data_IF_250962422247
#
_entry.id   IF_250962422247
#
_cell.length_a   1.000
_cell.length_b   1.000
_cell.length_c   1.000
_cell.angle_alpha   90.00
_cell.angle_beta   90.00
_cell.angle_gamma   90.00
#
_symmetry.space_group_name_H-M   'P 1'
#
loop_
_entity.id
_entity.type
_entity.pdbx_description
1 polymer ?
#
# COMPACT_ATOMS: atom_id res chain seq x y z
N UNK A 1 34.72 -42.23 9.90
CA UNK A 1 36.15 -41.57 9.65
C UNK A 1 36.33 -40.69 11.12
N UNK A 2 36.16 -42.14 12.17
CA UNK A 2 36.90 -41.23 13.41
C UNK A 2 37.69 -42.49 14.08
N UNK A 3 39.30 -42.30 14.03
CA UNK A 3 40.35 -42.67 15.18
C UNK A 3 40.60 -42.02 16.11
N UNK A 4 40.76 -42.69 17.10
CA UNK A 4 41.26 -42.43 18.64
C UNK A 4 42.73 -43.27 18.67
N UNK A 5 43.64 -42.10 18.69
CA UNK A 5 44.98 -42.44 19.22
C UNK A 5 45.11 -42.86 20.22
N UNK A 6 45.61 -44.12 20.92
CA UNK A 6 46.00 -44.41 22.53
C UNK A 6 47.82 -44.36 22.30
N UNK A 7 48.05 -43.94 23.69
CA UNK A 7 49.33 -44.12 24.22
C UNK A 7 49.93 -43.96 25.58
N UNK A 8 50.30 -43.97 26.75
CA UNK A 8 51.03 -45.85 27.24
C UNK A 8 51.13 -45.15 28.22
N UNK A 9 50.73 -45.95 29.43
CA UNK A 9 51.08 -46.27 30.75
C UNK A 9 52.87 -46.31 31.49
N UNK A 10 53.76 -46.28 31.55
CA UNK A 10 54.59 -46.23 32.67
C UNK A 10 54.58 -46.91 33.99
N UNK A 11 54.66 -47.97 34.56
CA UNK A 11 54.75 -48.22 36.19
C UNK A 11 56.10 -48.56 36.59
N UNK A 12 56.28 -48.29 37.47
CA UNK A 12 57.43 -49.22 38.79
C UNK A 12 57.45 -49.44 39.49
N UNK A 13 57.55 -50.67 39.84
CA UNK A 13 57.26 -51.59 41.39
C UNK A 13 58.43 -50.98 41.67
N UNK A 14 58.12 -51.21 43.38
CA UNK A 14 57.73 -52.21 44.64
C UNK A 14 58.40 -51.50 46.22
N UNK A 15 57.58 -51.80 47.21
CA UNK A 15 57.49 -52.57 48.23
C UNK A 15 56.74 -52.40 49.07
N UNK A 16 56.48 -53.27 50.09
CA UNK A 16 55.80 -53.62 50.87
C UNK A 16 55.61 -53.69 52.58
N UNK A 17 54.60 -53.42 53.02
CA UNK A 17 54.42 -53.51 54.93
C UNK A 17 53.28 -53.86 54.56
N UNK A 18 52.68 -54.46 55.78
CA UNK A 18 51.40 -55.42 55.85
C UNK A 18 50.43 -54.77 57.01
N UNK A 19 49.17 -55.41 56.59
CA UNK A 19 47.98 -55.89 58.01
C UNK A 19 47.19 -55.27 58.25
N UNK A 20 45.67 -55.36 57.42
CA UNK A 20 44.56 -55.84 58.09
C UNK A 20 43.89 -55.74 57.22
N UNK A 21 42.95 -57.07 57.28
CA UNK A 21 41.63 -57.17 55.99
C UNK A 21 39.93 -56.63 56.19
N UNK A 22 39.70 -56.15 55.30
CA UNK A 22 39.19 -56.75 54.09
C UNK A 22 37.91 -57.00 53.85
N UNK A 23 36.74 -56.16 53.09
CA UNK A 23 35.50 -56.02 53.05
C UNK A 23 34.99 -54.72 52.13
N UNK A 24 34.62 -55.76 51.34
CA UNK A 24 34.12 -55.15 49.66
C UNK A 24 34.23 -54.12 49.42
N UNK A 25 33.96 -53.70 48.33
CA UNK A 25 33.61 -53.11 46.89
C UNK A 25 33.05 -52.03 46.81
N UNK A 26 32.94 -51.43 45.91
CA UNK A 26 33.66 -50.88 44.78
C UNK A 26 33.17 -49.32 44.43
N UNK A 27 34.13 -48.96 43.37
CA UNK A 27 34.06 -47.49 42.16
C UNK A 27 34.19 -46.59 42.96
N UNK A 28 35.26 -45.68 42.39
CA UNK A 28 35.81 -44.22 42.24
C UNK A 28 35.39 -44.06 40.89
N UNK A 29 34.40 -43.44 40.46
CA UNK A 29 33.90 -42.40 39.64
C UNK A 29 34.47 -41.48 39.43
N UNK A 30 34.93 -40.89 39.04
CA UNK A 30 35.31 -39.34 38.33
C UNK A 30 34.27 -38.55 38.87
N UNK A 31 33.98 -37.68 39.49
CA UNK A 31 33.21 -36.07 39.55
C UNK A 31 34.19 -35.37 38.94
N UNK A 32 34.04 -35.57 37.55
CA UNK A 32 34.10 -33.84 36.63
C UNK A 32 33.20 -32.98 38.15
N UNK A 33 33.75 -31.94 38.42
CA UNK A 33 33.52 -31.06 39.13
C UNK A 33 32.89 -29.87 38.06
N UNK A 34 31.75 -29.67 37.86
CA UNK A 34 31.47 -28.40 36.35
C UNK A 34 31.95 -27.11 37.23
N UNK A 35 33.10 -26.58 36.43
CA UNK A 35 33.47 -25.34 37.17
C UNK A 35 32.39 -23.87 37.29
N UNK A 36 32.54 -23.69 38.57
CA UNK A 36 31.77 -22.81 39.23
C UNK A 36 30.90 -22.26 38.28
N UNK A 37 30.12 -21.44 38.45
CA UNK A 37 29.12 -20.50 38.12
C UNK A 37 29.54 -19.24 38.89
N UNK A 38 30.93 -18.18 38.69
CA UNK A 38 30.81 -17.59 39.53
C UNK A 38 29.24 -16.41 39.02
N UNK A 39 28.92 -16.72 40.42
CA UNK A 39 27.78 -15.94 40.64
C UNK A 39 28.20 -14.44 40.77
N UNK A 40 27.60 -13.21 39.47
CA UNK A 40 28.46 -12.21 39.85
C UNK A 40 27.84 -11.49 41.12
N UNK A 41 28.98 -11.86 42.13
CA UNK A 41 28.57 -11.21 43.23
C UNK A 41 29.68 -10.13 43.40
N UNK A 42 29.04 -9.26 42.90
CA UNK A 42 29.27 -7.84 43.50
C UNK A 42 29.07 -7.74 44.96
N UNK A 43 30.11 -6.86 45.32
CA UNK A 43 29.51 -6.27 47.26
C UNK A 43 28.33 -5.55 47.33
N UNK A 44 27.71 -5.82 47.75
CA UNK A 44 26.66 -5.15 48.36
C UNK A 44 26.98 -3.83 48.87
N UNK A 45 26.80 -2.54 48.94
CA UNK A 45 26.72 -1.55 49.91
C UNK A 45 25.41 -1.32 50.72
N UNK A 46 24.33 -1.75 50.15
CA UNK A 46 23.16 -1.73 51.37
C UNK A 46 22.54 -2.99 51.06
N UNK A 47 21.34 -3.75 52.05
CA UNK A 47 20.55 -4.63 51.96
C UNK A 47 19.33 -4.69 53.09
N UNK A 48 18.59 -4.58 52.41
CA UNK A 48 17.19 -4.86 53.08
C UNK A 48 16.21 -6.21 52.86
N UNK A 49 16.32 -6.88 54.11
CA UNK A 49 15.57 -8.27 54.60
C UNK A 49 14.01 -8.06 54.87
N UNK A 50 13.64 -8.79 54.81
CA UNK A 50 12.44 -9.72 55.34
C UNK A 50 12.79 -10.19 57.00
N UNK A 51 11.56 -10.20 57.49
CA UNK A 51 12.22 -11.09 59.13
C UNK A 51 12.50 -12.33 59.02
N UNK A 52 12.22 -13.51 57.30
CA UNK A 52 12.87 -14.44 57.23
C UNK A 52 14.38 -14.31 56.22
N UNK A 53 15.33 -13.39 56.46
CA UNK A 53 16.09 -13.16 55.85
C UNK A 53 16.26 -13.03 54.52
N UNK A 54 15.54 -12.84 53.51
CA UNK A 54 14.97 -12.76 52.01
C UNK A 54 15.30 -11.76 51.84
N UNK A 55 16.31 -11.19 50.44
CA UNK A 55 16.64 -9.56 49.88
C UNK A 55 15.72 -9.20 49.65
N UNK A 56 15.30 -8.01 50.05
CA UNK A 56 14.21 -7.38 49.14
C UNK A 56 14.69 -6.06 48.59
N UNK A 57 15.15 -5.53 49.02
CA UNK A 57 16.28 -4.24 48.16
C UNK A 57 17.63 -4.46 48.18
N UNK A 58 18.87 -4.57 47.77
CA UNK A 58 20.07 -4.60 47.28
C UNK A 58 20.36 -3.32 46.25
N UNK A 59 21.85 -2.67 46.78
CA UNK A 59 22.42 -1.83 46.34
C UNK A 59 24.21 -2.26 46.65
N UNK A 60 24.42 -1.97 45.17
CA UNK A 60 25.53 -2.85 44.95
C UNK A 60 27.10 -1.98 44.74
N UNK A 61 28.11 -2.11 44.87
CA UNK A 61 29.52 -1.38 44.41
C UNK A 61 29.46 -0.59 43.22
N UNK A 62 28.80 -1.69 42.18
CA UNK A 62 29.01 -1.23 41.22
C UNK A 62 27.88 0.22 40.58
N UNK A 63 26.96 0.33 41.63
CA UNK A 63 25.99 1.57 41.30
C UNK A 63 24.80 0.68 41.16
N UNK A 64 24.79 -0.51 41.00
CA UNK A 64 23.69 -1.50 40.52
C UNK A 64 22.25 -1.53 41.93
N UNK A 65 21.43 -1.47 41.79
CA UNK A 65 20.40 -1.98 42.96
C UNK A 65 19.36 -2.83 42.33
N UNK A 66 18.88 -3.62 43.09
CA UNK A 66 17.87 -4.95 42.86
C UNK A 66 16.39 -4.48 43.62
N UNK A 67 15.03 -4.74 43.10
CA UNK A 67 14.20 -4.65 43.89
C UNK A 67 13.60 -5.82 44.06
N UNK A 68 13.33 -7.13 45.38
CA UNK A 68 13.20 -8.50 45.34
C UNK A 68 11.41 -8.36 45.83
N UNK A 69 11.32 -9.72 45.75
CA UNK A 69 9.15 -9.58 45.92
C UNK A 69 9.45 -11.06 45.44
N UNK A 70 8.25 -11.16 45.93
CA UNK A 70 7.50 -12.59 45.22
C UNK A 70 6.05 -12.36 44.33
N UNK A 71 6.13 -12.91 43.25
CA UNK A 71 4.50 -12.87 42.70
C UNK A 71 3.77 -13.73 43.41
N UNK A 72 2.73 -13.16 44.01
CA UNK A 72 1.30 -14.29 44.72
C UNK A 72 0.02 -13.48 43.96
N UNK A 73 0.61 -13.36 42.87
CA UNK A 73 -1.19 -12.53 42.05
C UNK A 73 -2.24 -11.99 43.05
N UNK A 74 -1.58 -11.39 43.77
CA UNK A 74 -2.54 -10.64 44.76
C UNK A 74 -3.94 -10.26 44.29
N UNK A 75 -4.85 -10.50 44.69
CA UNK A 75 -6.40 -10.67 44.42
C UNK A 75 -7.12 -9.78 45.05
N UNK A 76 -6.52 -9.13 46.43
CA UNK A 76 -6.80 -8.25 47.31
C UNK A 76 -6.36 -6.60 46.79
N UNK A 77 -5.44 -7.02 46.16
CA UNK A 77 -4.99 -5.11 45.68
C UNK A 77 -4.81 -4.47 46.51
N UNK A 78 -3.72 -5.34 47.15
CA UNK A 78 -3.28 -3.98 48.63
C UNK A 78 -1.70 -3.62 48.30
N UNK A 79 -1.48 -2.43 47.35
CA UNK A 79 -0.43 -1.38 46.25
C UNK A 79 -0.35 -1.09 47.56
N UNK A 80 1.15 -0.82 47.58
CA UNK A 80 2.26 0.38 48.51
C UNK A 80 1.94 1.71 48.65
N UNK A 81 1.39 2.28 47.82
CA UNK A 81 0.85 3.20 48.20
C UNK A 81 -0.17 3.58 47.16
N UNK A 82 -1.24 3.80 48.02
CA UNK A 82 -2.66 4.40 47.33
C UNK A 82 -3.01 5.73 47.30
N UNK A 83 -4.09 6.26 46.73
CA UNK A 83 -4.78 7.36 46.52
C UNK A 83 -3.67 8.24 45.41
N UNK A 84 -4.22 9.41 45.49
CA UNK A 84 -3.03 10.71 44.30
C UNK A 84 -1.92 10.96 45.10
N UNK A 85 -0.69 11.67 43.99
CA UNK A 85 0.60 12.22 44.71
C UNK A 85 1.27 11.31 43.78
N UNK A 86 2.53 12.21 43.37
CA UNK A 86 3.62 11.58 42.64
C UNK A 86 4.12 10.30 43.54
N UNK A 87 4.47 9.04 42.81
CA UNK A 87 5.36 8.44 43.52
C UNK A 87 6.01 7.06 42.67
N UNK A 88 7.17 6.87 42.86
CA UNK A 88 7.87 5.48 42.05
C UNK A 88 7.00 4.30 43.09
N UNK A 89 6.67 3.31 42.58
CA UNK A 89 6.57 1.82 43.22
C UNK A 89 6.74 0.68 42.65
N UNK A 90 7.21 -0.87 42.80
CA UNK A 90 7.85 -1.97 42.55
C UNK A 90 6.76 -2.65 43.36
N UNK A 91 5.40 -3.52 42.30
CA UNK A 91 4.57 -4.03 43.98
C UNK A 91 4.80 -6.20 43.23
N UNK A 92 5.59 -6.62 44.00
CA UNK A 92 5.61 -7.69 43.74
C UNK A 92 4.45 -8.63 43.60
N UNK A 93 3.53 -8.50 44.04
CA UNK A 93 2.67 -9.28 44.46
C UNK A 93 1.84 -9.73 42.86
N UNK A 94 1.76 -8.27 42.27
CA UNK A 94 1.85 -8.21 41.28
C UNK A 94 2.27 -8.43 39.72
N UNK A 95 3.58 -8.60 40.29
CA UNK A 95 4.83 -8.07 39.49
C UNK A 95 5.20 -6.91 38.54
N UNK A 96 4.13 -5.81 39.39
CA UNK A 96 4.42 -4.43 38.39
C UNK A 96 4.87 -3.13 38.97
N UNK A 97 5.51 -2.32 37.87
CA UNK A 97 5.77 -1.26 37.95
C UNK A 97 5.13 -0.23 37.57
N UNK A 98 5.01 0.97 38.62
CA UNK A 98 4.73 2.11 38.88
C UNK A 98 5.70 3.32 38.89
N UNK A 99 5.45 4.53 38.22
CA UNK A 99 6.40 5.80 38.38
C UNK A 99 5.30 6.77 37.52
N UNK A 100 5.45 7.71 38.31
CA UNK A 100 5.24 9.68 37.70
C UNK A 100 3.97 9.88 39.03
N UNK A 101 2.73 10.62 38.42
CA UNK A 101 1.90 10.56 38.93
C UNK A 101 0.35 11.07 38.67
N UNK A 102 -0.55 10.39 39.55
CA UNK A 102 -2.03 10.48 39.97
C UNK A 102 -2.75 10.89 40.68
N UNK A 103 -3.65 11.97 39.69
CA UNK A 103 -5.14 12.32 40.51
C UNK A 103 -5.99 12.12 41.34
N UNK A 104 -6.07 10.71 40.91
CA UNK A 104 -7.70 9.43 41.83
C UNK A 104 -6.29 8.02 41.64
N UNK A 105 -7.90 7.56 41.60
CA UNK A 105 -7.40 6.29 41.95
C UNK A 105 -7.10 5.03 40.79
N UNK A 106 -6.53 5.88 40.20
CA UNK A 106 -5.50 4.92 38.82
C UNK A 106 -4.64 4.01 38.92
N UNK A 107 -4.18 4.11 40.10
CA UNK A 107 -3.37 2.79 40.53
C UNK A 107 -3.69 2.06 41.96
N UNK A 108 -4.87 1.89 42.42
CA UNK A 108 -5.73 1.29 43.52
C UNK A 108 -5.23 0.00 42.98
N UNK A 109 -5.32 -1.25 44.32
CA UNK A 109 -4.68 -2.06 43.91
C UNK A 109 -5.43 -3.25 42.70
N UNK A 110 -7.26 -3.13 42.86
CA UNK A 110 -7.81 -3.40 41.59
C UNK A 110 -7.61 -3.03 40.10
N UNK A 111 -7.31 -1.84 39.83
CA UNK A 111 -6.69 -1.51 38.60
C UNK A 111 -5.13 -1.06 37.81
N UNK A 112 -4.34 -1.82 39.32
CA UNK A 112 -3.03 -2.70 38.79
C UNK A 112 -3.14 -3.96 38.21
N UNK A 113 -2.84 -4.25 37.01
CA UNK A 113 -2.75 -5.70 36.31
C UNK A 113 -1.71 -6.63 36.41
N UNK A 114 -1.62 -7.53 36.83
CA UNK A 114 -0.71 -8.44 36.66
C UNK A 114 0.74 -8.32 35.52
N UNK A 115 2.21 -8.46 35.99
CA UNK A 115 2.74 -8.22 34.56
C UNK A 115 2.78 -6.60 33.96
N UNK A 116 2.24 -5.69 34.77
CA UNK A 116 1.96 -4.90 34.26
C UNK A 116 2.93 -3.47 34.25
N UNK A 117 3.05 -2.41 33.35
CA UNK A 117 3.42 -1.19 33.44
C UNK A 117 2.80 0.07 33.57
N UNK A 118 2.94 1.01 34.17
CA UNK A 118 1.80 1.93 33.69
C UNK A 118 2.99 3.50 34.39
N UNK A 119 4.19 4.43 34.19
CA UNK A 119 4.17 5.32 33.82
C UNK A 119 3.73 6.62 32.97
N UNK A 120 3.68 7.38 33.82
CA UNK A 120 3.38 9.08 33.88
C UNK A 120 2.82 9.47 34.16
N UNK A 121 1.67 10.45 33.93
CA UNK A 121 0.17 11.35 34.68
C UNK A 121 -0.85 10.80 34.20
N UNK A 122 -1.40 10.24 35.22
CA UNK A 122 -2.61 9.84 34.99
C UNK A 122 -2.90 8.92 34.18
N UNK A 123 -1.76 7.78 34.46
CA UNK A 123 -1.66 6.48 33.45
C UNK A 123 -2.07 5.53 34.21
N UNK A 124 -3.21 4.43 33.22
CA UNK A 124 -3.44 3.12 33.57
C UNK A 124 -3.40 2.07 32.96
N UNK A 125 -2.95 0.44 33.75
CA UNK A 125 -2.15 -0.47 33.09
C UNK A 125 -2.92 -1.58 34.11
N UNK A 126 -3.96 -2.02 33.30
CA UNK A 126 -5.04 -2.52 34.59
C UNK A 126 -5.29 -4.22 34.58
N UNK A 127 -5.14 -4.64 33.22
CA UNK A 127 -4.94 -6.47 33.27
C UNK A 127 -3.52 -6.65 32.51
N UNK A 128 -3.81 -7.99 32.90
CA UNK A 128 -2.37 -9.02 32.75
C UNK A 128 -1.60 -8.42 31.41
N UNK A 129 0.14 -8.15 31.79
CA UNK A 129 0.31 -7.75 30.69
C UNK A 129 0.56 -6.43 29.89
N UNK A 130 -0.52 -5.93 30.71
CA UNK A 130 -0.63 -3.99 29.96
C UNK A 130 0.47 -3.20 29.70
N UNK A 131 0.52 -2.44 29.03
CA UNK A 131 2.18 -1.65 28.96
C UNK A 131 0.74 -0.24 29.37
N UNK A 132 1.35 0.78 29.24
CA UNK A 132 1.25 2.06 29.41
C UNK A 132 1.91 3.01 29.51
N UNK A 133 2.09 4.14 28.83
CA UNK A 133 2.97 5.52 28.93
C UNK A 133 2.36 6.67 28.25
N UNK A 134 2.78 7.98 29.30
CA UNK A 134 2.63 9.66 28.98
C UNK A 134 1.35 9.79 29.72
N UNK A 135 0.67 10.36 29.05
CA UNK A 135 -0.44 11.42 29.76
C UNK A 135 -1.79 10.92 29.43
N UNK A 136 -2.53 10.55 30.34
CA UNK A 136 -4.08 10.34 30.63
C UNK A 136 -4.49 8.80 29.66
N UNK A 137 -3.84 8.08 29.61
CA UNK A 137 -3.42 7.06 28.74
C UNK A 137 -3.92 5.78 29.60
N UNK A 138 -4.33 4.85 28.92
CA UNK A 138 -5.04 3.29 29.41
C UNK A 138 -5.09 2.77 29.04
N UNK A 139 -4.50 1.58 29.63
CA UNK A 139 -4.06 0.24 28.55
C UNK A 139 -5.03 -1.04 29.34
N UNK A 140 -6.39 -1.13 28.99
CA UNK A 140 -7.37 -2.00 29.26
C UNK A 140 -7.50 -3.73 30.03
N UNK A 141 -6.88 -4.19 29.02
CA UNK A 141 -7.11 -5.38 28.33
C UNK A 141 -5.75 -6.31 28.37
N UNK A 142 -6.17 -7.34 28.53
CA UNK A 142 -4.72 -8.52 28.50
C UNK A 142 -4.02 -8.35 27.18
N UNK A 143 -2.39 -7.57 27.46
CA UNK A 143 -1.60 -7.63 27.00
C UNK A 143 -1.48 -6.86 26.00
N UNK A 144 -2.25 -5.56 26.19
CA UNK A 144 -3.18 -4.28 25.36
C UNK A 144 -1.70 -3.30 26.06
N UNK A 145 -1.29 -2.14 24.93
CA UNK A 145 -0.41 -1.63 24.93
C UNK A 145 -1.04 -0.38 24.69
N UNK A 146 -0.56 1.18 25.14
CA UNK A 146 -0.83 2.26 24.90
C UNK A 146 0.13 3.71 25.30
N UNK A 147 0.67 4.14 24.39
CA UNK A 147 1.59 5.26 24.60
C UNK A 147 0.92 6.52 23.75
N UNK A 148 1.80 7.79 24.58
CA UNK A 148 1.40 8.90 24.41
C UNK A 148 0.21 10.14 24.98
N UNK A 149 -0.74 10.46 24.74
CA UNK A 149 -2.00 10.98 25.37
C UNK A 149 -3.03 11.03 24.79
N UNK A 150 -3.73 10.81 26.29
CA UNK A 150 -5.71 10.55 25.73
C UNK A 150 -5.76 9.10 25.35
N UNK A 151 -5.01 8.34 25.14
CA UNK A 151 -4.78 6.75 24.42
C UNK A 151 -5.86 6.19 25.35
N UNK A 152 -6.72 5.00 24.60
CA UNK A 152 -7.25 3.89 25.22
C UNK A 152 -7.28 3.05 24.50
N UNK A 153 -6.28 1.80 25.18
CA UNK A 153 -6.30 0.08 24.48
C UNK A 153 -7.14 -0.60 25.05
N UNK A 154 -8.44 -0.73 24.49
CA UNK A 154 -9.24 -1.35 24.95
C UNK A 154 -9.96 -2.23 24.61
N UNK A 155 -9.17 -2.85 23.26
CA UNK A 155 -8.91 -4.64 23.11
C UNK A 155 -7.90 -5.30 23.71
N UNK A 156 -8.90 -6.92 23.78
CA UNK A 156 -7.29 -7.28 23.67
C UNK A 156 -6.00 -7.72 22.93
N UNK A 157 -4.78 -7.50 23.61
CA UNK A 157 -3.63 -7.70 22.46
C UNK A 157 -3.76 -6.55 21.40
N UNK A 158 -4.05 -4.90 21.62
CA UNK A 158 -4.53 -4.16 20.85
C UNK A 158 -3.37 -3.26 21.33
N UNK A 159 -3.25 -2.40 20.51
CA UNK A 159 -2.38 -1.29 20.38
C UNK A 159 -2.60 0.27 20.16
N UNK A 160 -2.77 1.14 21.46
CA UNK A 160 -3.42 2.47 20.94
C UNK A 160 -1.81 3.39 20.94
N UNK A 161 -1.43 4.37 19.94
CA UNK A 161 -0.75 4.94 20.51
C UNK A 161 -1.11 6.37 19.49
N UNK A 162 -0.07 7.75 20.11
CA UNK A 162 -0.08 8.86 19.44
C UNK A 162 -1.23 9.86 20.41
N UNK A 163 -2.13 10.43 19.88
CA UNK A 163 -3.24 11.27 20.58
C UNK A 163 -4.38 11.07 20.45
N UNK A 164 -5.23 10.64 21.58
CA UNK A 164 -6.34 9.92 21.09
C UNK A 164 -7.09 9.53 19.96
N UNK A 165 -6.39 8.27 20.45
CA UNK A 165 -6.23 6.49 19.59
C UNK A 165 -7.08 5.94 20.93
N UNK A 166 -7.72 5.39 20.19
CA UNK A 166 -8.64 4.34 21.25
C UNK A 166 -9.15 2.88 19.70
N UNK A 167 -8.82 2.05 20.59
CA UNK A 167 -9.21 0.59 19.72
C UNK A 167 -10.56 -0.12 20.42
N UNK A 168 -11.15 0.57 21.04
CA UNK A 168 -12.90 0.42 20.82
C UNK A 168 -13.46 -1.00 21.47
N UNK A 169 -12.48 -1.68 22.24
CA UNK A 169 -12.25 -2.73 22.70
C UNK A 169 -12.41 -3.88 21.62
N UNK A 170 -12.10 -3.37 20.26
CA UNK A 170 -11.49 -4.36 19.09
C UNK A 170 -10.19 -5.13 19.01
N UNK A 171 -10.18 -6.26 19.47
CA UNK A 171 -9.02 -7.41 19.55
C UNK A 171 -8.10 -7.03 18.12
N UNK A 172 -6.94 -7.29 18.62
CA UNK A 172 -5.72 -6.94 17.89
C UNK A 172 -5.87 -6.06 16.90
N UNK A 173 -6.09 -4.83 17.42
CA UNK A 173 -6.48 -3.80 16.46
C UNK A 173 -4.68 -2.93 16.74
N UNK A 174 -4.60 -2.22 15.79
CA UNK A 174 -3.84 -1.33 15.66
C UNK A 174 -4.38 0.41 15.57
N UNK A 175 -4.19 0.82 16.57
CA UNK A 175 -4.53 2.72 16.28
C UNK A 175 -3.28 3.67 16.67
N UNK A 176 -3.01 4.21 15.65
CA UNK A 176 -1.99 5.93 15.25
C UNK A 176 -2.97 6.84 15.13
N UNK A 177 -2.76 7.39 15.85
CA UNK A 177 -3.13 8.99 15.27
C UNK A 177 -2.32 10.02 15.75
N UNK A 178 -1.82 11.18 14.79
CA UNK A 178 -1.47 12.22 14.89
C UNK A 178 -1.89 13.19 15.87
N UNK A 179 -1.29 14.49 15.82
CA UNK A 179 -2.24 15.32 16.93
C UNK A 179 -3.17 16.37 16.14
N UNK A 180 -3.40 16.04 14.68
CA UNK A 180 -3.93 17.29 14.10
C UNK A 180 -5.47 17.29 14.55
N UNK A 181 -6.18 16.60 15.20
CA UNK A 181 -7.67 16.51 16.09
C UNK A 181 -7.53 16.11 17.49
N UNK A 182 -8.18 16.76 18.04
CA UNK A 182 -8.59 16.19 19.61
C UNK A 182 -9.72 15.01 19.18
N UNK A 183 -10.09 14.39 18.29
CA UNK A 183 -11.02 13.68 17.71
C UNK A 183 -11.13 12.44 18.21
N UNK A 184 -11.09 11.27 18.75
CA UNK A 184 -11.03 9.80 19.46
C UNK A 184 -10.84 9.42 17.44
N UNK A 185 -10.12 8.69 17.07
CA UNK A 185 -9.64 7.73 16.13
C UNK A 185 -10.00 6.21 16.50
N UNK A 186 -11.44 5.61 16.47
CA UNK A 186 -11.79 4.61 16.84
C UNK A 186 -11.56 3.37 15.74
N UNK A 187 -10.83 2.46 16.32
CA UNK A 187 -10.83 0.99 15.81
C UNK A 187 -12.37 0.67 15.04
N UNK A 188 -12.76 0.47 13.90
CA UNK A 188 -14.03 -0.30 13.22
C UNK A 188 -14.34 -1.86 13.54
N UNK A 189 -13.25 -2.80 13.48
CA UNK A 189 -13.62 -4.01 13.48
C UNK A 189 -12.08 -5.15 14.22
N UNK A 190 -12.56 -5.65 14.38
CA UNK A 190 -11.00 -6.82 15.04
C UNK A 190 -10.22 -6.69 13.77
N UNK A 191 -8.73 -6.96 14.17
CA UNK A 191 -7.56 -7.42 13.70
C UNK A 191 -7.07 -6.17 12.77
N UNK A 192 -7.89 -5.01 12.63
CA UNK A 192 -7.50 -3.95 11.94
C UNK A 192 -6.25 -3.32 12.33
N UNK A 193 -5.78 -2.39 11.08
CA UNK A 193 -5.02 -0.97 11.36
C UNK A 193 -5.37 -0.26 11.00
N UNK A 194 -5.69 1.23 11.94
CA UNK A 194 -6.23 2.53 11.71
C UNK A 194 -5.61 3.32 11.82
N UNK A 195 -4.79 4.29 11.10
CA UNK A 195 -4.22 4.98 11.02
C UNK A 195 -4.60 7.22 10.80
N UNK A 196 -4.56 7.46 11.02
CA UNK A 196 -5.14 9.23 11.44
C UNK A 196 -3.90 10.22 10.92
N UNK A 197 -3.53 10.30 10.25
CA UNK A 197 -1.97 11.33 9.36
C UNK A 197 -2.28 12.44 8.95
N UNK A 198 -2.84 13.28 9.00
CA UNK A 198 -2.78 14.50 8.25
C UNK A 198 -2.29 14.86 7.63
N UNK A 199 -0.94 15.10 7.70
CA UNK A 199 0.53 15.18 6.76
C UNK A 199 0.18 13.73 5.50
N UNK A 200 -0.28 12.58 5.47
CA UNK A 200 0.29 11.96 4.50
C UNK A 200 1.27 11.11 5.68
N UNK A 201 1.55 9.68 4.77
CA UNK A 201 2.68 8.48 5.34
C UNK A 201 3.09 8.09 4.23
N UNK A 202 4.53 7.39 4.15
CA UNK A 202 5.42 6.37 3.40
C UNK A 202 5.59 5.03 3.87
N UNK A 203 5.74 4.44 2.91
CA UNK A 203 6.22 3.15 3.14
C UNK A 203 7.28 2.78 2.04
N UNK A 204 8.15 2.51 2.76
CA UNK A 204 9.58 1.89 1.24
C UNK A 204 9.43 0.39 1.97
N UNK A 205 9.87 -0.11 0.54
CA UNK A 205 10.04 -1.68 0.45
C UNK A 205 11.52 -2.01 0.02
N UNK A 206 12.65 -0.83 0.07
CA UNK A 206 14.18 -0.90 -0.31
C UNK A 206 14.49 -0.16 0.63
N UNK A 207 15.90 -0.51 1.21
CA UNK A 207 16.62 -0.25 2.39
C UNK A 207 16.94 1.74 2.10
N UNK A 208 16.75 1.47 1.09
CA UNK A 208 17.98 3.02 -0.15
C UNK A 208 16.34 3.59 0.06
N UNK A 209 15.31 3.83 0.68
CA UNK A 209 13.92 4.21 0.53
C UNK A 209 13.62 4.52 -1.00
N UNK A 210 13.88 3.80 -2.68
CA UNK A 210 14.49 4.22 -3.41
C UNK A 210 12.67 3.81 -3.99
N UNK A 211 12.04 2.82 -3.41
CA UNK A 211 10.94 1.70 -3.99
C UNK A 211 10.10 2.07 -2.37
N UNK A 212 8.53 2.14 -3.05
CA UNK A 212 7.57 2.15 -1.76
C UNK A 212 6.26 3.22 -2.55
N UNK A 213 5.23 3.54 -1.49
CA UNK A 213 4.15 4.09 -1.82
C UNK A 213 3.90 5.27 -0.80
N UNK A 214 4.04 6.64 -1.21
CA UNK A 214 3.63 7.53 -0.52
C UNK A 214 2.02 7.80 -0.91
N UNK A 215 1.31 8.07 0.61
CA UNK A 215 0.69 8.52 0.53
C UNK A 215 0.04 9.88 1.21
N UNK A 216 -0.30 10.97 0.14
CA UNK A 216 0.48 12.43 0.92
C UNK A 216 -1.22 12.96 1.51
N UNK A 217 -1.26 14.18 2.20
CA UNK A 217 -1.97 14.69 2.75
C UNK A 217 -2.63 15.60 1.45
N UNK A 218 -4.36 15.54 1.94
CA UNK A 218 -4.74 16.94 0.58
C UNK A 218 -4.31 17.57 0.28
N UNK A 219 -3.39 18.44 1.18
CA UNK A 219 -2.98 19.50 0.98
C UNK A 219 -2.21 19.45 -0.17
N UNK A 220 -2.26 21.14 -0.64
CA UNK A 220 -2.24 22.12 -1.74
C UNK A 220 -0.29 21.88 -1.63
N UNK A 221 0.44 21.78 -0.26
CA UNK A 221 1.48 22.14 0.08
C UNK A 221 2.57 20.83 -0.36
N UNK A 222 3.48 21.40 -1.36
CA UNK A 222 4.46 20.40 -1.80
C UNK A 222 4.71 19.43 -0.36
N UNK A 223 5.34 18.10 -0.32
CA UNK A 223 5.16 17.06 0.91
C UNK A 223 5.91 15.86 0.13
N UNK A 224 7.05 16.20 0.39
CA UNK A 224 8.14 14.74 -0.29
C UNK A 224 8.26 14.97 -1.61
N UNK A 225 8.02 16.44 -2.25
CA UNK A 225 8.25 16.71 -3.77
C UNK A 225 7.17 16.46 -4.44
N UNK A 226 5.83 16.20 -4.13
CA UNK A 226 4.46 16.30 -4.76
C UNK A 226 3.46 17.15 -3.89
N UNK A 227 3.11 18.10 -4.63
CA UNK A 227 1.60 18.69 -4.30
C UNK A 227 0.41 18.87 -4.86
N UNK A 228 0.23 17.33 -6.04
CA UNK A 228 -0.90 17.25 -6.32
C UNK A 228 -1.38 15.36 -6.37
N UNK A 229 -0.77 14.68 -5.69
CA UNK A 229 -0.99 13.35 -5.48
C UNK A 229 -1.56 12.86 -4.21
N UNK A 230 -2.51 11.98 -4.48
CA UNK A 230 -3.25 11.68 -2.88
C UNK A 230 -2.36 10.11 -2.86
N UNK A 231 -1.83 9.55 -4.06
CA UNK A 231 -1.40 8.11 -4.36
C UNK A 231 -0.41 8.96 -5.22
N UNK A 232 1.11 8.60 -5.06
CA UNK A 232 2.32 8.19 -5.63
C UNK A 232 2.99 7.49 -5.31
N UNK A 233 3.33 6.46 -6.50
CA UNK A 233 4.44 5.55 -6.63
C UNK A 233 5.68 5.86 -7.21
N UNK A 234 6.90 5.07 -6.92
CA UNK A 234 7.98 5.37 -7.47
C UNK A 234 8.22 5.16 -8.60
N UNK A 235 7.22 4.45 -9.37
CA UNK A 235 7.23 4.47 -10.82
C UNK A 235 6.84 5.64 -11.81
N UNK A 236 6.31 6.81 -10.70
CA UNK A 236 5.69 7.90 -11.31
C UNK A 236 4.18 7.77 -11.71
N UNK A 237 3.26 6.39 -11.75
CA UNK A 237 2.08 6.83 -11.33
C UNK A 237 1.80 6.95 -10.50
N UNK A 238 0.24 8.07 -11.03
CA UNK A 238 0.19 8.70 -9.45
C UNK A 238 -1.76 8.92 -9.52
N UNK A 239 -2.39 8.60 -8.52
CA UNK A 239 -3.62 9.13 -8.68
C UNK A 239 -3.88 10.69 -8.00
N UNK A 240 -3.91 11.58 -9.07
CA UNK A 240 -3.81 12.99 -8.40
C UNK A 240 -5.09 13.27 -7.42
N UNK A 241 -4.84 15.05 -7.15
CA UNK A 241 -6.13 15.01 -5.79
C UNK A 241 -7.65 15.28 -5.98
N UNK A 242 -7.25 15.39 -7.65
CA UNK A 242 -9.36 15.57 -8.24
C UNK A 242 -9.39 14.06 -9.03
N UNK A 243 -8.91 12.92 -8.12
CA UNK A 243 -9.15 11.42 -8.54
C UNK A 243 -8.88 11.13 -9.87
N UNK A 244 -7.85 11.42 -10.52
CA UNK A 244 -7.65 10.93 -12.31
C UNK A 244 -6.41 10.01 -11.52
N UNK A 245 -6.45 9.11 -12.15
CA UNK A 245 -5.37 7.98 -12.23
C UNK A 245 -4.24 8.67 -13.57
N UNK A 246 -2.97 8.98 -13.06
CA UNK A 246 -2.15 9.43 -14.78
C UNK A 246 -1.05 8.01 -14.39
N UNK A 247 -0.59 7.69 -15.77
CA UNK A 247 0.10 6.97 -16.13
C UNK A 247 1.30 7.69 -16.42
N UNK A 248 2.59 7.33 -15.96
CA UNK A 248 3.80 7.86 -16.44
C UNK A 248 4.35 7.29 -17.87
N UNK A 249 4.30 8.43 -18.37
CA UNK A 249 3.98 8.14 -20.38
C UNK A 249 4.89 9.39 -20.60
N UNK A 250 6.11 9.63 -20.30
CA UNK A 250 7.48 10.73 -21.15
C UNK A 250 8.18 9.72 -22.07
N UNK A 251 8.40 10.68 -22.65
CA UNK A 251 9.32 9.79 -24.39
C UNK A 251 10.33 9.53 -23.79
N UNK A 252 11.08 10.26 -22.84
CA UNK A 252 12.52 9.97 -22.07
C UNK A 252 12.60 8.57 -21.23
N UNK A 253 11.52 8.24 -20.93
CA UNK A 253 11.23 6.71 -19.80
C UNK A 253 10.84 5.52 -20.98
N UNK A 254 10.50 6.06 -22.05
CA UNK A 254 10.67 5.21 -22.98
C UNK A 254 11.58 4.90 -24.34
N UNK A 255 12.17 3.45 -24.42
CA UNK A 255 12.74 3.15 -25.51
C UNK A 255 12.18 2.22 -26.45
N UNK A 256 12.81 1.93 -27.78
CA UNK A 256 12.42 0.99 -28.81
C UNK A 256 11.21 1.24 -29.32
N UNK A 257 10.91 2.71 -29.91
CA UNK A 257 9.80 2.79 -30.88
C UNK A 257 9.53 2.25 -32.28
N UNK A 258 8.48 1.88 -32.10
CA UNK A 258 7.84 1.18 -33.96
C UNK A 258 6.90 1.67 -34.21
N UNK A 259 7.04 2.00 -35.68
CA UNK A 259 5.24 2.35 -35.93
C UNK A 259 4.64 1.48 -36.37
N UNK A 260 3.53 2.13 -35.99
CA UNK A 260 2.04 0.71 -35.70
C UNK A 260 1.35 1.21 -36.94
N UNK A 261 1.40 -0.33 -38.11
CA UNK A 261 0.38 -0.62 -38.91
C UNK A 261 -1.38 -0.53 -38.45
N UNK A 262 -1.93 0.83 -38.37
CA UNK A 262 -3.34 1.12 -37.60
C UNK A 262 -3.59 0.11 -38.38
N UNK A 263 -4.39 0.21 -39.55
CA UNK A 263 -5.03 -1.11 -40.24
C UNK A 263 -5.18 -2.54 -39.90
N UNK A 264 -3.96 -3.39 -39.29
CA UNK A 264 -4.09 -4.22 -38.59
C UNK A 264 -4.43 -4.07 -37.70
N UNK A 265 -4.51 -2.94 -36.67
CA UNK A 265 -5.38 -3.30 -35.39
C UNK A 265 -6.38 -3.26 -34.88
N UNK A 266 -6.75 -2.07 -36.28
CA UNK A 266 -8.14 -2.37 -36.68
C UNK A 266 -9.12 -3.63 -36.73
N UNK A 267 -8.27 -4.59 -37.50
CA UNK A 267 -8.53 -6.03 -38.33
C UNK A 267 -8.77 -6.91 -36.96
N UNK A 268 -7.80 -6.79 -36.10
CA UNK A 268 -7.38 -7.67 -34.80
C UNK A 268 -8.78 -7.16 -33.55
N UNK A 269 -8.76 -5.89 -33.90
CA UNK A 269 -9.82 -5.22 -33.11
C UNK A 269 -11.17 -5.70 -33.52
N UNK A 270 -11.64 -5.89 -34.70
CA UNK A 270 -12.78 -6.58 -35.29
C UNK A 270 -13.32 -7.96 -34.54
N UNK A 271 -11.80 -8.51 -34.57
CA UNK A 271 -12.12 -10.00 -34.22
C UNK A 271 -11.74 -10.23 -32.41
N UNK A 272 -11.39 -8.91 -31.68
CA UNK A 272 -11.50 -9.14 -30.54
C UNK A 272 -12.55 -9.62 -30.03
N UNK A 273 -13.34 -10.51 -28.81
CA UNK A 273 -14.39 -10.43 -28.50
C UNK A 273 -14.47 -9.48 -27.54
N UNK A 274 -15.70 -8.86 -26.85
CA UNK A 274 -15.98 -7.85 -26.22
C UNK A 274 -17.19 -8.63 -25.52
N UNK A 275 -17.41 -8.76 -24.26
CA UNK A 275 -18.69 -9.47 -23.25
C UNK A 275 -19.10 -8.23 -22.60
N UNK A 276 -19.77 -8.76 -21.92
CA UNK A 276 -20.34 -8.29 -20.75
C UNK A 276 -20.20 -9.29 -19.60
N UNK A 277 -19.37 -8.77 -18.27
CA UNK A 277 -19.30 -9.32 -17.25
C UNK A 277 -19.42 -8.81 -15.71
N UNK A 278 -19.27 -9.92 -14.62
CA UNK A 278 -18.58 -9.32 -13.78
C UNK A 278 -17.85 -9.68 -12.71
N UNK A 279 -17.12 -9.39 -12.05
CA UNK A 279 -16.36 -10.02 -11.01
C UNK A 279 -16.76 -10.60 -9.54
N UNK A 280 -16.51 -11.94 -9.52
CA UNK A 280 -16.80 -12.98 -8.40
C UNK A 280 -16.95 -12.43 -6.98
N UNK A 281 -16.40 -10.88 -6.86
CA UNK A 281 -16.36 -10.33 -5.92
C UNK A 281 -17.31 -9.24 -5.15
N UNK A 282 -18.23 -8.96 -6.33
CA UNK A 282 -19.16 -7.91 -6.43
C UNK A 282 -20.64 -8.55 -6.51
N UNK A 283 -21.82 -7.61 -6.12
CA UNK A 283 -23.00 -7.92 -6.66
C UNK A 283 -23.15 -8.27 -7.85
N UNK A 284 -24.29 -9.23 -7.94
CA UNK A 284 -24.54 -9.46 -9.26
C UNK A 284 -25.23 -8.89 -10.47
N UNK A 285 -25.76 -7.75 -9.75
CA UNK A 285 -26.32 -6.69 -10.77
C UNK A 285 -25.42 -6.09 -11.12
N UNK A 286 -24.00 -5.68 -10.80
CA UNK A 286 -23.00 -4.50 -11.09
C UNK A 286 -22.37 -5.63 -12.22
N UNK A 287 -22.38 -4.67 -13.87
CA UNK A 287 -21.62 -5.32 -14.79
C UNK A 287 -20.98 -4.71 -15.39
N UNK A 288 -20.08 -5.21 -16.32
CA UNK A 288 -18.74 -4.45 -16.71
C UNK A 288 -18.62 -5.10 -17.98
N UNK A 289 -17.73 -4.20 -19.40
CA UNK A 289 -17.62 -4.55 -20.62
C UNK A 289 -16.62 -4.20 -20.96
N UNK A 290 -15.58 -5.25 -21.84
CA UNK A 290 -14.52 -5.24 -22.35
C UNK A 290 -14.09 -6.53 -22.60
N UNK A 291 -12.95 -6.83 -23.34
CA UNK A 291 -12.35 -7.84 -23.64
C UNK A 291 -12.03 -8.57 -22.52
N UNK A 292 -11.51 -9.55 -22.65
CA UNK A 292 -10.83 -10.44 -21.69
C UNK A 292 -9.14 -10.26 -21.57
N UNK A 293 -8.52 -10.50 -20.78
CA UNK A 293 -7.03 -10.11 -20.74
C UNK A 293 -6.13 -11.07 -21.76
N UNK A 294 -6.87 -12.56 -21.75
CA UNK A 294 -6.29 -13.56 -22.84
C UNK A 294 -6.35 -13.39 -24.17
N UNK A 295 -7.70 -12.71 -24.26
CA UNK A 295 -7.96 -12.79 -25.74
C UNK A 295 -7.24 -11.27 -26.07
N UNK A 296 -7.32 -10.58 -25.47
CA UNK A 296 -6.43 -9.07 -25.89
C UNK A 296 -5.06 -9.24 -26.01
N UNK A 297 -4.56 -9.86 -25.14
CA UNK A 297 -2.83 -10.49 -24.63
C UNK A 297 -2.88 -11.20 -26.81
N UNK A 298 -3.52 -12.26 -26.80
CA UNK A 298 -3.17 -12.94 -27.93
C UNK A 298 -3.61 -11.88 -29.50
N UNK A 299 -4.10 -11.04 -29.22
CA UNK A 299 -4.26 -10.00 -30.28
C UNK A 299 -3.04 -9.35 -30.16
N UNK A 300 -2.55 -8.82 -29.07
CA UNK A 300 -2.13 -7.16 -29.26
C UNK A 300 -0.57 -7.93 -28.83
N UNK A 301 0.29 -8.77 -28.20
CA UNK A 301 1.15 -8.97 -27.42
C UNK A 301 1.59 -8.25 -26.00
N UNK A 302 0.59 -7.56 -25.65
CA UNK A 302 0.90 -6.07 -24.61
C UNK A 302 1.13 -6.35 -23.61
N UNK A 303 1.57 -6.06 -22.54
CA UNK A 303 1.92 -6.30 -21.28
C UNK A 303 2.97 -7.63 -20.78
N UNK A 304 3.12 -7.64 -19.54
CA UNK A 304 4.11 -8.54 -18.69
C UNK A 304 3.30 -9.64 -19.11
N UNK A 305 2.10 -9.95 -19.03
CA UNK A 305 1.28 -11.14 -18.79
C UNK A 305 0.02 -11.34 -19.32
N UNK A 306 -0.68 -12.41 -19.78
CA UNK A 306 -2.17 -12.27 -20.11
C UNK A 306 -3.41 -12.41 -18.92
N UNK A 307 -2.99 -12.01 -17.53
CA UNK A 307 -3.84 -11.86 -16.87
C UNK A 307 -4.83 -10.47 -16.53
N UNK A 308 -3.80 -9.09 -16.52
CA UNK A 308 -4.12 -8.00 -17.14
C UNK A 308 -4.28 -7.30 -18.01
N UNK A 309 -4.89 -6.24 -18.55
CA UNK A 309 -4.65 -5.16 -19.47
C UNK A 309 -4.55 -4.05 -18.93
N UNK A 310 -2.96 -3.55 -19.38
CA UNK A 310 -2.69 -2.26 -18.95
C UNK A 310 -3.67 -0.96 -19.30
N UNK A 311 -4.21 0.09 -18.41
CA UNK A 311 -4.73 1.34 -19.31
C UNK A 311 -4.06 1.75 -20.73
N UNK A 312 -2.79 1.98 -20.42
CA UNK A 312 -1.90 2.65 -21.17
C UNK A 312 -2.25 2.06 -22.35
N UNK A 313 -2.49 0.22 -22.63
CA UNK A 313 -1.96 -0.14 -23.77
C UNK A 313 -3.62 -0.29 -24.39
N UNK A 314 -4.48 -0.59 -23.46
CA UNK A 314 -6.32 -0.23 -24.13
C UNK A 314 -5.99 0.96 -24.30
N UNK A 315 -6.18 2.13 -24.16
CA UNK A 315 -6.14 3.60 -24.83
C UNK A 315 -5.47 3.52 -25.93
N UNK A 316 -4.22 3.05 -26.17
CA UNK A 316 -3.30 2.76 -26.97
C UNK A 316 -3.90 2.35 -28.67
N UNK A 317 -4.23 1.48 -28.53
CA UNK A 317 -5.11 0.39 -29.26
C UNK A 317 -5.93 0.99 -29.47
N UNK A 318 -7.06 1.58 -28.76
CA UNK A 318 -8.19 2.19 -29.21
C UNK A 318 -7.90 3.80 -30.43
N UNK A 319 -7.00 4.34 -29.52
CA UNK A 319 -6.61 4.90 -30.27
C UNK A 319 -5.88 4.94 -31.73
N UNK A 320 -5.21 3.58 -32.25
CA UNK A 320 -4.51 3.32 -33.48
C UNK A 320 -6.12 3.44 -34.41
N UNK A 321 -6.60 2.64 -33.23
CA UNK A 321 -8.03 1.76 -34.46
C UNK A 321 -9.03 3.01 -34.41
N UNK A 322 -8.80 4.07 -34.12
CA UNK A 322 -9.92 5.51 -34.11
C UNK A 322 -8.76 5.99 -35.70
N UNK A 323 -7.72 5.64 -35.51
CA UNK A 323 -6.56 6.31 -36.42
C UNK A 323 -6.90 5.77 -37.89
N UNK A 324 -7.31 4.67 -37.88
CA UNK A 324 -7.38 3.72 -39.25
C UNK A 324 -8.99 3.69 -39.30
N UNK A 325 -9.71 4.01 -38.59
CA UNK A 325 -11.10 4.30 -39.11
C UNK A 325 -11.50 5.59 -39.48
N UNK A 326 -10.45 6.45 -39.29
CA UNK A 326 -10.43 7.82 -39.98
C UNK A 326 -9.89 7.87 -41.35
N UNK A 327 -8.84 6.89 -41.25
CA UNK A 327 -8.32 6.93 -42.73
C UNK A 327 -9.52 6.30 -44.00
N UNK A 328 -9.79 5.15 -43.26
CA UNK A 328 -11.02 4.10 -44.39
C UNK A 328 -11.81 5.57 -44.41
N UNK A 329 -12.71 6.08 -43.60
CA UNK A 329 -13.42 7.50 -43.91
C UNK A 329 -13.53 8.08 -44.70
N UNK A 330 -12.48 8.48 -44.63
CA UNK A 330 -12.08 9.37 -45.57
C UNK A 330 -11.83 9.15 -47.06
N UNK A 331 -10.97 8.25 -47.22
CA UNK A 331 -10.85 7.29 -48.69
C UNK A 331 -12.79 6.83 -49.36
N UNK A 332 -12.84 5.86 -48.15
CA UNK A 332 -14.52 5.88 -48.70
C UNK A 332 -15.01 7.23 -49.12
N UNK A 333 -15.19 8.24 -48.61
CA UNK A 333 -16.05 9.88 -48.88
C UNK A 333 -14.96 10.36 -50.39
N UNK A 334 -13.93 10.00 -50.20
CA UNK A 334 -13.15 10.37 -51.94
C UNK A 334 -13.54 9.51 -53.04
N UNK A 335 -13.55 8.36 -52.59
CA UNK A 335 -14.03 7.30 -53.92
C UNK A 335 -15.78 8.31 -53.97
N UNK A 336 -16.73 8.12 -53.07
CA UNK A 336 -17.88 8.36 -53.20
C UNK A 336 -18.32 9.65 -54.00
N UNK A 337 -17.15 10.76 -53.58
CA UNK A 337 -17.57 12.11 -54.77
C UNK A 337 -16.50 11.59 -55.82
N UNK A 338 -15.97 10.85 -56.38
CA UNK A 338 -15.40 10.32 -57.60
C UNK A 338 -16.57 9.96 -57.98
N UNK A 339 -17.30 8.56 -57.61
CA UNK A 339 -18.63 7.94 -58.42
C UNK A 339 -19.70 8.94 -58.07
N UNK A 340 -20.02 9.76 -57.93
CA UNK A 340 -20.79 10.94 -58.29
C UNK A 340 -20.57 11.86 -59.14
N UNK A 341 -19.16 12.18 -59.13
CA UNK A 341 -18.65 13.27 -60.71
C UNK A 341 -18.87 12.25 -61.68
N UNK A 342 -18.47 11.32 -61.71
CA UNK A 342 -18.54 9.90 -62.86
C UNK A 342 -20.20 9.60 -62.98
N UNK A 343 -20.74 9.53 -62.41
CA UNK A 343 -22.38 9.66 -62.59
C UNK A 343 -23.16 10.72 -62.96
N UNK A 344 -22.85 11.83 -62.51
CA UNK A 344 -23.29 12.99 -63.31
C UNK A 344 -22.78 13.39 -64.62
N UNK A 345 -21.35 12.62 -64.94
CA UNK A 345 -20.86 12.98 -66.26
C UNK A 345 -21.78 12.13 -67.31
N UNK A 346 -21.71 10.99 -66.95
CA UNK A 346 -22.62 9.68 -67.65
C UNK A 346 -23.97 10.34 -67.70
N UNK A 347 -25.12 10.94 -66.75
CA UNK A 347 -25.95 11.57 -67.17
C UNK A 347 -25.97 12.65 -67.97
N UNK A 348 -25.00 13.57 -68.16
CA UNK A 348 -25.10 14.29 -69.10
C UNK A 348 -24.62 13.77 -70.37
N UNK A 349 -23.86 13.00 -70.55
CA UNK A 349 -23.94 11.59 -71.40
C UNK A 349 -24.84 11.27 -72.56
N UNK A 350 -26.01 11.03 -71.45
CA UNK A 350 -26.96 10.34 -71.90
C UNK A 350 -28.18 11.41 -71.86
N UNK A 351 -28.06 12.36 -71.94
CA UNK A 351 -29.16 13.60 -72.27
C UNK A 351 -29.02 14.08 -73.28
N UNK A 352 -27.52 14.58 -73.34
CA UNK A 352 -26.86 14.78 -74.75
C UNK A 352 -27.35 13.96 -76.19
N UNK A 353 -26.95 12.78 -75.98
CA UNK A 353 -27.29 11.45 -76.56
C UNK A 353 -28.97 11.63 -77.23
N UNK A 354 -29.74 11.48 -76.08
CA UNK A 354 -30.96 11.52 -76.29
C UNK A 354 -31.17 12.71 -77.01
N UNK A 355 -30.44 14.13 -76.86
CA UNK A 355 -31.10 15.30 -77.23
C UNK A 355 -30.62 15.44 -79.14
N UNK A 356 -29.50 14.67 -79.39
CA UNK A 356 -29.19 14.38 -80.95
C UNK A 356 -30.06 13.68 -81.48
N UNK A 357 -31.23 12.89 -80.58
CA UNK A 357 -31.57 11.86 -81.39
C UNK A 357 -33.04 12.44 -82.25
N UNK A 358 -33.58 13.47 -81.33
CA UNK A 358 -34.63 14.35 -81.54
C UNK A 358 -34.08 15.10 -83.03
N UNK A 359 -33.19 15.96 -82.61
CA UNK A 359 -32.26 16.79 -84.45
C UNK A 359 -31.70 15.93 -85.69
N UNK A 360 -32.19 14.28 -85.50
CA UNK A 360 -31.55 13.51 -86.30
C UNK A 360 -32.94 13.15 -87.23
N UNK A 361 -33.81 13.08 -86.70
CA UNK A 361 -35.22 13.46 -87.46
C UNK A 361 -36.04 14.46 -87.76
N UNK A 362 -35.74 15.41 -87.54
CA UNK A 362 -36.51 16.94 -87.82
C UNK A 362 -35.59 17.31 -89.22
N UNK A 363 -34.27 17.00 -90.08
CA UNK A 363 -33.77 17.38 -90.94
C UNK A 363 -33.99 16.82 -92.38
N UNK A 364 -34.92 16.27 -92.27
CA UNK A 364 -35.43 15.40 -93.52
C UNK A 364 -36.58 16.39 -94.01
N UNK A 365 -37.48 17.14 -94.04
CA UNK A 365 -38.65 17.92 -94.78
C UNK A 365 -38.13 19.43 -94.48
N UNK A 366 -38.40 20.02 -95.76
CA UNK A 366 -38.83 21.35 -95.68
C UNK A 366 -37.39 22.11 -96.07
N UNK A 367 -37.01 21.63 -97.30
CA UNK A 367 -36.46 23.28 -98.08
C UNK A 367 -37.34 23.46 -99.36
N UNK A 368 -37.92 24.51 -98.64
CA UNK A 368 -38.67 25.12 -99.32
C UNK A 368 -39.13 26.92 -99.17
N UNK A 369 -38.69 27.92 -99.24
CA UNK A 369 -38.89 28.93 -100.00
C UNK A 369 -38.24 29.79 -98.84
N UNK A 370 -37.86 31.11 -99.26
CA UNK A 370 -37.90 32.97 -99.11
C UNK A 370 -37.24 33.07 -97.98
N UNK A 371 -36.40 33.91 -97.86
CA UNK A 371 -36.46 34.85 -99.00
C UNK A 371 -35.86 36.54 -97.84
N UNK A 372 -35.35 37.26 -97.97
CA UNK A 372 -34.86 38.54 -97.88
C UNK A 372 -34.68 39.32 -96.12
N UNK A 373 -33.59 40.30 -96.51
CA UNK A 373 -33.58 41.80 -95.91
C UNK A 373 -33.76 41.77 -94.52
N UNK A 374 -33.16 42.65 -93.56
CA UNK A 374 -32.06 43.68 -93.82
C UNK A 374 -31.36 44.12 -92.94
N UNK A 375 -30.14 45.00 -92.82
CA UNK A 375 -29.40 45.67 -91.67
C UNK A 375 -30.07 45.84 -90.11
N UNK A 376 -29.36 46.15 -89.53
CA UNK A 376 -28.04 47.15 -89.08
C UNK A 376 -27.90 47.38 -87.74
N UNK A 377 -26.42 47.79 -87.54
CA UNK A 377 -25.77 48.36 -86.48
C UNK A 377 -25.50 48.18 -85.16
N UNK A 378 -24.19 47.75 -84.70
CA UNK A 378 -23.47 48.55 -83.64
C UNK A 378 -23.50 49.98 -83.03
N UNK A 379 -23.45 49.70 -81.68
CA UNK A 379 -22.57 50.36 -80.69
C UNK A 379 -22.63 49.69 -79.31
N UNK A 380 -21.40 49.16 -79.12
CA UNK A 380 -20.44 50.05 -78.21
C UNK A 380 -21.24 50.22 -76.54
N UNK A 381 -20.66 50.34 -75.33
CA UNK A 381 -18.88 50.44 -74.98
C UNK A 381 -18.94 49.50 -73.46
N UNK A 382 -17.48 49.19 -73.27
CA UNK A 382 -17.32 49.12 -72.12
C UNK A 382 -17.60 48.13 -70.71
N UNK A 383 -17.03 47.32 -69.97
CA UNK A 383 -15.89 47.05 -69.35
C UNK A 383 -16.19 47.30 -67.83
N UNK A 384 -15.57 46.51 -67.62
CA UNK A 384 -13.78 45.80 -67.54
C UNK A 384 -13.44 45.24 -65.96
N UNK A 385 -12.38 44.44 -66.00
CA UNK A 385 -11.58 43.84 -64.54
C UNK A 385 -12.32 42.84 -63.62
N UNK A 386 -12.46 41.71 -63.58
CA UNK A 386 -11.04 41.03 -63.00
C UNK A 386 -10.30 41.53 -62.10
N UNK A 387 -10.26 41.05 -61.07
CA UNK A 387 -8.73 40.30 -60.07
C UNK A 387 -8.66 39.61 -58.43
N UNK A 388 -8.47 39.48 -58.43
CA UNK A 388 -8.22 38.17 -57.03
C UNK A 388 -8.06 38.85 -55.55
N UNK A 389 -8.85 38.26 -54.65
CA UNK A 389 -8.03 37.06 -53.94
C UNK A 389 -7.42 38.09 -52.60
N UNK A 390 -7.83 37.82 -51.16
CA UNK A 390 -6.78 37.15 -50.62
C UNK A 390 -8.13 36.96 -49.12
#
# INVERSE_FOLDING_TARGET
>A
MITFFTSKFYFKKSSKLPLRRLGLKALIGSLLVPAGVYAQQTDTLLVAKDTIQNVRMAVFQNGGFVLGGEYTGDAMGIVPAAGPGTRLFWYPGKAAFRAGSVTGSQWAGQLVGDYSIAVGYNVRASASGATAFGNGTTAAQVSSFAVGESNVASGAASVAMGYHAHTNARQGSFVFSDRSSADTLRAGVNHSANWRLSGGFRIFTSSNLSTGLTVQSGSTVSNWGQSDAVISTSTGAMLTTGGVWQNASDVNRKHRFEQIANEEILEKLRKLPVTRWSYKTEAENIRHIGPMAQDFYAAFGLGSDNRGIGTVDADGVALAGIKALEERTRNLAGELESLKAENAALRQQMQDNNGNSWMGFAGFGLLALGGGLVWARRRMASGGSRVFQA
#
